data_IF_125331712099
#
_entry.id   IF_125331712099
#
_cell.length_a   1.000
_cell.length_b   1.000
_cell.length_c   1.000
_cell.angle_alpha   90.00
_cell.angle_beta   90.00
_cell.angle_gamma   90.00
#
_symmetry.space_group_name_H-M   'P 1'
#
loop_
_entity.id
_entity.type
_entity.pdbx_description
1 polymer ?
#
# COMPACT_ATOMS: atom_id res chain seq x y z
N UNK A 1 13.09 1.05 -1.10
CA UNK A 1 12.66 -0.52 -1.65
C UNK A 1 12.76 -1.13 -0.95
N UNK A 2 12.30 -2.81 -0.98
CA UNK A 2 12.24 -3.95 0.20
C UNK A 2 12.50 -4.85 -1.75
N UNK A 3 13.96 -5.80 -1.57
CA UNK A 3 14.01 -6.45 -2.50
C UNK A 3 14.13 -8.10 -1.94
N UNK A 4 13.40 -9.25 -2.58
CA UNK A 4 14.17 -10.38 -2.28
C UNK A 4 14.15 -11.54 -3.39
N UNK A 5 15.52 -12.16 -3.72
CA UNK A 5 15.31 -13.09 -5.74
C UNK A 5 14.97 -12.56 -6.55
N UNK A 6 15.24 -11.03 -6.35
CA UNK A 6 14.72 -10.19 -7.39
C UNK A 6 15.41 -10.04 -8.82
N UNK A 7 16.80 -10.79 -8.67
CA UNK A 7 17.41 -10.42 -10.15
C UNK A 7 16.68 -10.26 -11.35
N UNK A 8 15.71 -11.09 -11.53
CA UNK A 8 14.92 -11.28 -13.09
C UNK A 8 15.21 -9.72 -13.60
N UNK A 9 14.40 -8.87 -12.51
CA UNK A 9 13.83 -7.27 -12.87
C UNK A 9 14.06 -6.61 -12.36
N UNK A 10 15.17 -6.44 -10.94
CA UNK A 10 15.77 -5.46 -10.53
C UNK A 10 16.56 -4.26 -11.27
N UNK A 11 17.16 -4.61 -12.39
CA UNK A 11 17.86 -3.76 -12.79
C UNK A 11 17.00 -3.08 -13.86
N UNK A 12 16.03 -3.42 -14.66
CA UNK A 12 15.06 -2.81 -15.38
C UNK A 12 14.22 -1.42 -14.64
N UNK A 13 13.78 -2.08 -12.94
CA UNK A 13 13.28 -1.22 -12.05
C UNK A 13 14.29 0.02 -11.61
N UNK A 14 15.14 -0.45 -11.55
CA UNK A 14 16.40 0.40 -10.81
C UNK A 14 16.74 1.87 -12.00
N UNK A 15 16.44 1.32 -12.88
CA UNK A 15 16.41 2.00 -14.12
C UNK A 15 15.66 2.85 -14.39
N UNK A 16 14.43 2.65 -14.01
CA UNK A 16 13.34 3.35 -14.71
C UNK A 16 12.94 4.30 -12.95
N UNK A 17 13.49 3.89 -11.98
CA UNK A 17 13.83 4.78 -11.08
C UNK A 17 14.88 5.83 -10.98
N UNK A 18 15.92 5.54 -11.74
CA UNK A 18 16.88 6.65 -12.35
C UNK A 18 16.44 7.46 -13.52
N UNK A 19 15.36 7.26 -14.05
CA UNK A 19 15.09 7.78 -15.41
C UNK A 19 14.03 9.28 -15.24
N UNK A 20 13.24 8.99 -13.55
CA UNK A 20 12.25 10.19 -13.00
C UNK A 20 12.42 11.65 -13.57
N UNK A 21 11.72 11.93 -14.24
CA UNK A 21 11.86 13.35 -14.31
C UNK A 21 11.60 14.41 -13.68
N UNK A 22 11.55 14.17 -12.27
CA UNK A 22 11.55 15.38 -11.53
C UNK A 22 12.64 15.80 -11.23
N UNK A 23 13.87 15.95 -11.01
CA UNK A 23 14.96 16.26 -11.33
C UNK A 23 15.21 16.83 -12.32
N UNK A 24 15.32 16.60 -13.82
CA UNK A 24 15.11 17.78 -14.90
C UNK A 24 14.70 18.74 -14.46
N UNK A 25 13.15 18.39 -13.90
CA UNK A 25 12.70 19.53 -14.15
C UNK A 25 12.58 20.83 -12.67
N UNK A 26 13.55 20.40 -12.04
CA UNK A 26 14.25 20.62 -10.76
C UNK A 26 13.52 20.86 -9.74
N UNK A 27 12.16 20.01 -9.75
CA UNK A 27 10.95 19.81 -8.78
C UNK A 27 11.35 19.23 -7.27
N UNK A 28 12.14 18.00 -7.91
CA UNK A 28 12.48 17.25 -6.53
C UNK A 28 13.76 16.40 -6.93
N UNK A 29 14.62 16.48 -5.39
CA UNK A 29 15.70 14.94 -5.64
C UNK A 29 15.40 13.82 -5.08
N UNK A 30 15.44 12.74 -5.47
CA UNK A 30 15.68 11.49 -4.61
C UNK A 30 16.42 10.55 -4.45
N UNK A 31 16.74 9.85 -3.47
CA UNK A 31 17.41 8.72 -3.16
C UNK A 31 16.20 7.94 -2.86
N UNK A 32 17.14 6.35 -3.33
CA UNK A 32 16.57 5.05 -3.36
C UNK A 32 17.40 4.24 -2.12
N UNK A 33 16.92 3.97 -1.20
CA UNK A 33 17.50 3.30 0.44
C UNK A 33 16.93 1.67 -0.33
N UNK A 34 17.73 0.63 -0.25
CA UNK A 34 17.20 -0.85 -0.31
C UNK A 34 17.98 -1.84 0.32
N UNK A 35 16.41 -2.35 1.25
CA UNK A 35 16.73 -3.41 2.06
C UNK A 35 16.77 -4.84 0.94
N UNK A 36 17.41 -5.23 0.89
CA UNK A 36 17.57 -6.91 0.56
C UNK A 36 16.80 -8.04 1.96
N UNK A 37 16.23 -8.78 1.95
CA UNK A 37 15.78 -9.64 2.37
C UNK A 37 15.93 -10.95 2.49
N UNK A 38 17.38 -10.51 2.49
CA UNK A 38 18.45 -12.07 2.30
C UNK A 38 17.97 -12.91 1.19
N UNK A 39 18.32 -11.97 -0.24
CA UNK A 39 18.72 -13.01 -1.25
C UNK A 39 19.74 -13.67 -1.57
N UNK A 40 19.15 -14.97 -2.70
CA UNK A 40 20.62 -15.79 -2.30
C UNK A 40 20.74 -16.16 -3.91
N UNK A 41 19.92 -15.19 -5.20
CA UNK A 41 20.07 -15.22 -6.58
C UNK A 41 20.97 -14.64 -7.20
N UNK A 42 21.53 -13.80 -6.69
CA UNK A 42 22.68 -12.93 -7.59
C UNK A 42 22.17 -10.95 -7.25
N UNK A 43 20.68 -11.34 -6.73
CA UNK A 43 20.60 -9.65 -6.73
C UNK A 43 21.39 -8.83 -6.21
N UNK A 44 21.99 -9.16 -5.15
CA UNK A 44 22.93 -8.69 -4.28
C UNK A 44 23.91 -7.95 -4.99
N UNK A 45 24.38 -8.52 -5.90
CA UNK A 45 25.99 -8.07 -6.87
C UNK A 45 25.37 -6.76 -7.59
N UNK A 46 23.77 -7.33 -8.48
CA UNK A 46 23.18 -5.98 -8.80
C UNK A 46 23.04 -4.88 -7.71
N UNK A 47 22.46 -5.32 -7.02
CA UNK A 47 22.80 -3.69 -5.68
C UNK A 47 24.10 -2.70 -5.53
N UNK A 48 25.14 -3.66 -5.54
CA UNK A 48 26.26 -3.25 -4.96
C UNK A 48 26.88 -2.41 -6.18
N UNK A 49 26.90 -3.27 -7.66
CA UNK A 49 26.72 -2.28 -8.61
C UNK A 49 26.35 -0.98 -9.03
N UNK A 50 24.86 -0.94 -8.74
CA UNK A 50 24.41 0.13 -8.86
C UNK A 50 24.65 1.22 -7.81
N UNK A 51 25.02 0.61 -6.61
CA UNK A 51 25.81 1.71 -5.39
C UNK A 51 26.85 2.25 -5.66
N UNK A 52 27.73 1.38 -6.25
CA UNK A 52 29.09 1.84 -6.74
C UNK A 52 28.57 2.66 -7.45
N UNK A 53 27.72 2.94 -9.07
CA UNK A 53 27.77 3.13 -9.88
C UNK A 53 26.98 4.74 -9.60
N UNK A 54 26.16 4.92 -8.29
CA UNK A 54 25.33 6.18 -8.10
C UNK A 54 25.34 6.14 -6.63
N UNK A 55 26.44 6.77 -6.11
CA UNK A 55 26.57 6.82 -4.73
C UNK A 55 25.83 7.79 -4.13
N UNK A 56 25.42 8.70 -4.62
CA UNK A 56 24.90 9.70 -4.56
C UNK A 56 23.17 9.33 -4.13
N UNK A 57 23.01 8.15 -4.47
CA UNK A 57 21.48 8.28 -5.29
C UNK A 57 21.15 7.01 -4.81
N UNK A 58 22.08 5.99 -4.69
CA UNK A 58 21.56 4.15 -3.92
C UNK A 58 22.21 3.72 -3.21
N UNK A 59 21.41 3.81 -2.19
CA UNK A 59 21.99 2.77 -1.00
C UNK A 59 21.52 1.46 -0.92
N UNK A 60 22.40 0.29 -0.01
CA UNK A 60 21.16 -0.18 0.03
C UNK A 60 21.95 -1.46 1.52
N UNK A 61 21.22 -2.10 2.07
CA UNK A 61 22.18 -2.88 2.85
C UNK A 61 21.34 -4.41 3.41
N UNK A 62 21.96 -5.52 3.55
CA UNK A 62 21.13 -6.53 3.39
C UNK A 62 20.61 -7.17 5.13
N UNK A 63 19.30 -7.51 5.18
CA UNK A 63 19.25 -7.89 6.28
C UNK A 63 18.64 -9.34 6.38
N UNK A 64 18.24 -10.28 7.51
CA UNK A 64 17.87 -11.82 7.31
C UNK A 64 16.45 -11.50 6.80
N UNK A 65 16.42 -12.91 6.40
CA UNK A 65 14.52 -12.27 5.67
C UNK A 65 13.52 -12.54 6.96
N UNK A 66 12.74 -11.34 6.43
CA UNK A 66 11.82 -11.65 7.70
C UNK A 66 10.51 -11.02 6.94
N UNK A 67 10.02 -11.37 5.63
CA UNK A 67 9.32 -11.20 4.71
C UNK A 67 8.34 -9.81 4.19
N UNK A 68 8.07 -9.59 3.34
CA UNK A 68 7.61 -8.06 2.67
C UNK A 68 7.32 -7.39 3.58
N UNK A 69 6.05 -7.43 4.27
CA UNK A 69 5.45 -6.27 5.16
C UNK A 69 6.74 -5.93 6.45
N UNK A 70 7.09 -6.75 6.92
CA UNK A 70 8.31 -6.35 7.99
C UNK A 70 9.41 -5.50 7.52
N UNK A 71 9.76 -5.87 6.63
CA UNK A 71 10.97 -5.69 5.39
C UNK A 71 10.82 -3.79 4.78
N UNK A 72 9.83 -3.85 4.30
CA UNK A 72 8.85 -2.32 4.22
C UNK A 72 9.05 -1.87 5.27
N UNK A 73 8.56 -1.81 6.66
CA UNK A 73 8.72 -1.37 7.57
C UNK A 73 9.99 -0.39 8.49
N UNK A 74 11.12 -1.80 8.19
CA UNK A 74 12.29 -1.61 8.44
C UNK A 74 12.81 -0.49 7.85
N UNK A 75 13.23 -0.49 6.12
CA UNK A 75 13.64 0.00 5.01
C UNK A 75 13.11 1.80 5.54
N UNK A 76 11.79 1.48 6.25
CA UNK A 76 11.37 3.13 6.19
C UNK A 76 11.63 3.51 7.52
N UNK A 77 12.16 2.46 8.52
CA UNK A 77 12.29 3.44 9.78
C UNK A 77 14.05 3.70 9.54
N UNK A 78 14.79 2.99 8.44
CA UNK A 78 16.15 3.62 8.01
C UNK A 78 16.18 4.75 7.45
N UNK A 79 15.18 5.05 6.74
CA UNK A 79 15.30 5.90 5.38
C UNK A 79 15.48 7.21 6.47
N UNK A 80 16.52 8.24 5.61
CA UNK A 80 16.94 9.81 6.19
C UNK A 80 15.67 10.74 5.90
N UNK A 81 15.60 11.31 6.31
CA UNK A 81 14.72 12.80 6.61
C UNK A 81 14.64 13.25 4.85
N UNK A 82 13.05 13.13 5.00
CA UNK A 82 12.63 13.56 3.01
C UNK A 82 11.57 14.96 3.50
N UNK A 83 10.81 15.09 2.51
CA UNK A 83 9.67 16.11 2.52
C UNK A 83 8.67 14.84 1.91
N UNK A 84 8.88 14.25 1.12
CA UNK A 84 8.49 12.74 0.34
C UNK A 84 8.87 11.58 0.81
N UNK A 85 8.13 10.52 0.70
CA UNK A 85 8.93 9.00 0.83
C UNK A 85 7.92 8.15 -0.32
N UNK A 86 8.42 7.17 -1.05
CA UNK A 86 7.34 6.27 -1.78
C UNK A 86 7.79 5.05 -1.23
N UNK A 87 7.01 3.77 -1.45
CA UNK A 87 7.59 2.28 -1.67
C UNK A 87 7.52 1.96 -2.96
N UNK A 88 8.53 0.88 -3.05
CA UNK A 88 9.05 0.35 -4.31
C UNK A 88 8.96 -0.51 -3.98
N UNK A 89 8.45 -1.61 -4.66
CA UNK A 89 8.88 -3.26 -5.13
C UNK A 89 9.88 -3.31 -6.01
N UNK A 90 10.16 -4.71 -6.28
CA UNK A 90 11.68 -4.75 -7.06
C UNK A 90 11.44 -5.37 -8.63
N UNK A 91 9.99 -5.10 -9.46
CA UNK A 91 9.84 -5.52 -10.19
C UNK A 91 8.76 -5.07 -11.14
N UNK A 92 8.59 -3.77 -11.45
CA UNK A 92 7.80 -2.74 -11.42
C UNK A 92 8.51 -2.27 -12.80
N UNK A 93 7.78 -1.04 -13.11
CA UNK A 93 8.42 -0.12 -14.04
C UNK A 93 7.73 1.30 -13.90
N UNK A 94 8.37 2.37 -13.07
CA UNK A 94 7.72 2.97 -12.65
C UNK A 94 8.22 4.72 -14.43
N UNK A 95 6.79 5.00 -14.70
CA UNK A 95 6.97 5.89 -15.36
C UNK A 95 7.31 7.28 -15.22
N UNK A 96 8.25 8.15 -16.19
CA UNK A 96 8.73 9.06 -15.83
C UNK A 96 8.63 10.12 -15.11
N UNK A 97 6.91 9.98 -15.14
CA UNK A 97 6.66 11.36 -14.87
C UNK A 97 5.88 11.04 -13.10
N UNK A 98 5.96 10.23 -12.71
CA UNK A 98 5.37 9.32 -11.43
C UNK A 98 5.73 10.14 -10.56
N UNK A 99 6.59 10.53 -10.05
CA UNK A 99 7.38 11.28 -8.73
C UNK A 99 6.83 13.12 -9.41
N UNK A 100 7.24 12.72 -10.30
CA UNK A 100 6.75 15.08 -10.76
C UNK A 100 4.61 14.94 -10.22
N UNK A 101 4.28 14.10 -10.44
CA UNK A 101 3.08 13.77 -10.77
C UNK A 101 2.35 13.85 -8.93
N UNK A 102 3.05 13.13 -8.19
CA UNK A 102 2.61 12.65 -7.03
C UNK A 102 3.47 13.57 -6.08
N UNK A 103 4.21 14.45 -6.20
CA UNK A 103 4.90 15.85 -5.51
C UNK A 103 3.93 17.15 -6.02
N UNK A 104 3.24 17.28 -7.45
CA UNK A 104 2.60 18.30 -6.98
C UNK A 104 0.85 17.91 -6.83
N UNK A 105 0.60 16.99 -6.42
CA UNK A 105 -0.39 16.84 -5.68
C UNK A 105 0.05 16.95 -4.21
N UNK A 106 0.77 16.20 -3.19
CA UNK A 106 1.30 16.27 -2.56
C UNK A 106 1.61 17.65 -1.47
N UNK A 107 1.86 18.67 -2.66
CA UNK A 107 2.57 19.93 -2.68
C UNK A 107 1.21 20.91 -2.23
N UNK A 108 0.07 20.42 -3.49
CA UNK A 108 -0.92 21.09 -2.90
C UNK A 108 -1.96 20.62 -1.57
N UNK A 109 -1.50 19.26 -0.80
CA UNK A 109 -2.36 18.70 0.29
C UNK A 109 -1.36 19.80 1.51
N UNK A 110 -2.40 19.10 2.85
CA UNK A 110 -1.92 19.85 4.20
C UNK A 110 -0.57 19.41 4.41
N UNK A 111 0.57 20.12 5.11
CA UNK A 111 2.08 19.18 5.33
C UNK A 111 2.14 18.99 6.84
N UNK A 112 0.80 19.40 7.10
CA UNK A 112 0.87 18.95 9.15
C UNK A 112 -0.38 18.07 9.38
N UNK A 113 -0.74 17.41 8.08
CA UNK A 113 -1.55 16.58 8.32
C UNK A 113 -0.93 15.09 7.45
N UNK A 114 -1.04 14.11 7.75
CA UNK A 114 -0.78 13.20 7.02
C UNK A 114 -1.37 12.80 5.57
N UNK A 115 -0.24 12.80 4.86
CA UNK A 115 -1.28 12.73 3.30
C UNK A 115 -0.30 11.74 2.57
N UNK A 116 -1.14 11.14 1.90
CA UNK A 116 -0.93 9.88 0.97
C UNK A 116 -1.47 9.91 -0.59
N UNK A 117 -0.26 10.12 -1.20
CA UNK A 117 -0.89 9.98 -2.96
C UNK A 117 -0.96 8.62 -3.31
N UNK A 118 -1.47 8.13 -4.26
CA UNK A 118 -1.68 6.88 -4.64
C UNK A 118 -2.34 6.89 -6.22
N UNK A 119 -2.00 5.61 -7.05
CA UNK A 119 -2.56 6.03 -8.64
C UNK A 119 -2.99 4.52 -9.03
N UNK A 120 -3.81 4.53 -9.99
CA UNK A 120 -4.17 3.09 -10.65
C UNK A 120 -2.84 2.35 -11.29
N UNK A 121 -2.89 1.37 -10.98
CA UNK A 121 -1.27 0.44 -11.44
C UNK A 121 -1.94 0.04 -12.74
N UNK A 122 -1.25 0.46 -14.03
CA UNK A 122 -1.33 -0.47 -15.40
C UNK A 122 -0.92 -1.67 -15.64
N UNK A 123 -1.56 -2.54 -15.32
CA UNK A 123 -0.95 -4.24 -15.40
C UNK A 123 -0.50 -4.71 -16.71
N UNK A 124 0.68 -5.32 -16.48
CA UNK A 124 1.57 -5.63 -17.63
C UNK A 124 2.07 -7.20 -17.07
N UNK A 125 2.77 -7.83 -18.62
CA UNK A 125 3.03 -8.88 -18.38
C UNK A 125 4.04 -8.51 -18.29
N UNK A 126 5.63 -9.92 -18.06
CA UNK A 126 6.45 -9.95 -17.78
C UNK A 126 7.72 -9.01 -18.78
N UNK A 127 7.09 -8.88 -20.29
CA UNK A 127 7.62 -8.13 -20.95
C UNK A 127 7.38 -6.48 -20.84
N UNK A 128 6.44 -6.33 -20.06
CA UNK A 128 5.92 -5.01 -20.18
C UNK A 128 4.86 -4.93 -20.93
N UNK A 129 4.43 -5.39 -21.71
CA UNK A 129 2.86 -5.73 -22.51
C UNK A 129 1.74 -5.58 -21.88
N UNK A 130 1.08 -4.49 -22.12
CA UNK A 130 -0.43 -4.08 -21.53
C UNK A 130 -1.20 -5.54 -21.27
N UNK A 131 -1.88 -5.80 -20.06
CA UNK A 131 -2.66 -7.10 -19.79
C UNK A 131 -4.02 -6.21 -19.45
N UNK A 132 -4.79 -7.04 -20.84
CA UNK A 132 -6.08 -6.61 -20.52
C UNK A 132 -7.25 -7.08 -19.88
N UNK A 133 -7.50 -6.79 -19.24
CA UNK A 133 -8.75 -7.15 -18.39
C UNK A 133 -10.31 -6.66 -18.51
N UNK A 134 -10.70 -8.13 -18.15
CA UNK A 134 -12.16 -8.11 -18.41
C UNK A 134 -12.83 -7.38 -17.33
N UNK A 135 -12.17 -7.47 -16.32
CA UNK A 135 -12.88 -6.69 -14.98
C UNK A 135 -13.07 -5.05 -15.12
N UNK A 136 -13.87 -4.53 -15.18
CA UNK A 136 -14.34 -3.28 -15.41
C UNK A 136 -14.25 -3.00 -14.13
N UNK A 137 -12.90 -1.84 -13.83
CA UNK A 137 -13.01 -1.40 -12.35
C UNK A 137 -13.61 0.02 -12.00
N UNK A 138 -14.41 0.34 -11.28
CA UNK A 138 -15.14 1.19 -10.56
C UNK A 138 -14.47 2.34 -10.38
N UNK A 139 -14.45 3.98 -10.48
CA UNK A 139 -13.78 4.77 -10.10
C UNK A 139 -13.37 4.58 -8.57
N UNK A 140 -12.42 5.32 -7.87
CA UNK A 140 -12.50 4.59 -6.18
C UNK A 140 -12.53 5.62 -5.56
N UNK A 141 -13.33 5.53 -4.93
CA UNK A 141 -13.40 6.61 -3.52
C UNK A 141 -12.91 6.22 -2.20
N UNK A 142 -11.93 6.96 -2.15
CA UNK A 142 -11.34 6.52 -0.83
C UNK A 142 -11.76 7.23 0.65
N UNK A 143 -11.42 7.02 1.42
CA UNK A 143 -12.05 7.39 3.01
C UNK A 143 -11.65 6.07 4.13
N UNK A 144 -11.91 6.49 5.00
CA UNK A 144 -11.55 5.66 6.05
C UNK A 144 -12.97 4.36 6.50
N UNK A 145 -14.22 4.83 5.77
CA UNK A 145 -14.98 3.92 5.80
C UNK A 145 -14.54 2.67 4.79
N UNK A 146 -13.99 2.71 3.78
CA UNK A 146 -13.31 1.99 2.79
C UNK A 146 -11.94 0.85 3.51
N UNK A 147 -11.19 1.99 3.98
CA UNK A 147 -10.13 1.80 4.50
C UNK A 147 -9.92 0.14 5.70
N UNK A 148 -11.21 0.79 6.40
CA UNK A 148 -11.53 -0.17 7.41
C UNK A 148 -11.64 -1.56 7.13
N UNK A 149 -12.26 -2.03 5.67
CA UNK A 149 -12.55 -2.95 5.48
C UNK A 149 -11.92 -3.55 4.21
N UNK A 150 -11.33 -2.37 3.16
CA UNK A 150 -10.73 -2.84 1.76
C UNK A 150 -9.61 -1.93 2.04
N UNK A 151 -8.55 -2.79 0.69
CA UNK A 151 -7.15 -2.12 0.86
C UNK A 151 -7.75 -1.89 -0.71
N UNK A 152 -7.48 -0.17 -0.74
CA UNK A 152 -7.54 0.24 -2.61
C UNK A 152 -6.10 0.57 -3.21
N UNK A 153 -5.35 0.93 -1.99
CA UNK A 153 -3.84 1.43 -2.44
C UNK A 153 -2.76 0.39 -2.87
N UNK A 154 -2.26 0.40 -3.99
CA UNK A 154 -0.85 -0.99 -4.29
C UNK A 154 0.35 0.14 -3.81
N UNK A 155 0.98 -1.21 -3.06
CA UNK A 155 2.25 -0.31 -2.29
C UNK A 155 3.60 0.49 -3.23
N UNK A 156 3.61 -0.23 -4.19
CA UNK A 156 4.38 0.54 -5.50
C UNK A 156 3.81 1.72 -5.92
N UNK A 157 2.44 1.77 -5.89
CA UNK A 157 2.02 3.44 -6.23
C UNK A 157 2.21 4.13 -5.26
N UNK A 158 2.45 3.75 -4.00
CA UNK A 158 1.99 4.80 -3.02
C UNK A 158 3.28 5.79 -2.76
N UNK A 159 2.86 7.05 -2.57
CA UNK A 159 3.88 8.54 -2.00
C UNK A 159 3.34 9.22 -1.19
N UNK A 160 4.11 9.60 -0.16
CA UNK A 160 3.49 9.99 1.04
C UNK A 160 4.38 10.79 1.66
N UNK A 161 3.79 11.93 2.55
CA UNK A 161 4.54 12.77 3.30
C UNK A 161 5.26 12.74 4.38
N UNK A 162 6.07 13.83 4.82
CA UNK A 162 7.05 13.29 5.84
C UNK A 162 5.77 13.29 7.02
N UNK A 163 4.60 13.71 7.48
CA UNK A 163 3.69 13.69 8.64
C UNK A 163 3.60 12.28 8.72
N UNK A 164 2.87 11.52 8.13
CA UNK A 164 2.84 10.18 7.59
C UNK A 164 3.70 8.97 8.06
N UNK A 165 5.02 9.49 7.67
CA UNK A 165 6.11 8.66 7.79
C UNK A 165 6.35 8.80 9.52
N UNK A 166 6.22 9.57 9.58
CA UNK A 166 6.86 10.12 11.42
C UNK A 166 5.65 9.52 12.00
N UNK A 167 4.57 8.88 11.81
CA UNK A 167 3.33 8.28 12.25
C UNK A 167 3.80 6.81 12.34
N UNK A 168 3.96 6.26 11.37
CA UNK A 168 3.92 5.21 11.17
C UNK A 168 6.00 4.50 11.84
N UNK A 169 6.92 5.37 11.51
CA UNK A 169 8.15 5.41 12.35
C UNK A 169 7.87 5.02 13.87
N UNK A 170 7.03 5.95 14.57
CA UNK A 170 6.96 6.08 15.70
C UNK A 170 6.42 4.33 16.43
N UNK A 171 5.66 4.08 15.62
CA UNK A 171 5.10 2.46 16.37
C UNK A 171 5.18 2.06 15.06
N UNK A 172 5.86 1.11 14.64
CA UNK A 172 5.36 0.10 13.25
C UNK A 172 4.17 -0.62 14.10
N UNK A 173 3.72 -1.43 13.13
CA UNK A 173 2.59 -2.40 13.25
C UNK A 173 3.09 -3.39 14.07
N UNK A 174 2.47 -4.45 14.62
CA UNK A 174 2.84 -5.70 15.58
C UNK A 174 2.10 -6.69 14.06
N UNK A 175 1.28 -6.71 13.68
CA UNK A 175 0.23 -7.13 13.12
C UNK A 175 -0.43 -6.57 11.54
N UNK A 176 -0.34 -6.44 10.48
CA UNK A 176 -0.62 -5.89 9.34
C UNK A 176 -1.26 -6.95 8.40
N UNK A 177 -2.26 -6.87 7.98
CA UNK A 177 -2.63 -7.72 6.36
C UNK A 177 -1.54 -7.09 4.84
N UNK A 178 -1.46 -6.02 4.97
CA UNK A 178 -0.58 -5.48 3.93
C UNK A 178 0.01 -4.06 4.41
N UNK A 179 1.64 -3.61 3.97
CA UNK A 179 2.05 -2.44 4.79
C UNK A 179 1.26 -1.21 4.08
N UNK A 180 0.94 -1.50 2.77
CA UNK A 180 0.52 -0.60 2.04
C UNK A 180 -1.38 -0.16 2.69
N UNK A 181 -2.06 -0.99 3.04
CA UNK A 181 -3.32 -1.22 3.64
C UNK A 181 -3.00 -0.24 5.10
N UNK A 182 -1.56 -0.72 5.98
CA UNK A 182 -1.42 0.18 6.63
C UNK A 182 -1.84 2.11 6.57
N UNK A 183 -0.89 2.22 5.46
CA UNK A 183 -0.46 3.87 5.17
C UNK A 183 -2.04 4.14 4.96
N UNK A 184 -2.75 3.17 4.20
CA UNK A 184 -4.31 3.81 3.85
C UNK A 184 -4.85 3.78 5.06
N UNK A 185 -4.99 2.93 6.11
CA UNK A 185 -6.06 3.54 7.10
C UNK A 185 -5.64 4.78 8.21
N UNK A 186 -3.97 4.71 8.28
CA UNK A 186 -3.71 6.20 8.72
C UNK A 186 -3.94 7.56 8.04
N UNK A 187 -3.51 7.86 6.92
CA UNK A 187 -3.92 8.49 6.30
C UNK A 187 -5.50 9.19 5.99
N UNK A 188 -6.24 7.93 5.87
CA UNK A 188 -7.66 8.56 5.80
C UNK A 188 -8.87 8.73 7.44
N UNK A 189 -7.95 8.08 8.38
CA UNK A 189 -8.00 8.51 9.85
C UNK A 189 -7.78 9.81 9.91
N UNK A 190 -6.70 10.14 10.02
CA UNK A 190 -6.11 11.52 10.47
C UNK A 190 -5.54 12.46 9.59
N UNK A 191 -5.59 11.97 8.06
CA UNK A 191 -5.59 13.22 6.89
C UNK A 191 -6.29 13.03 5.72
N UNK A 192 -5.03 12.81 4.72
CA UNK A 192 -5.75 13.07 3.65
C UNK A 192 -5.39 12.13 2.10
N UNK A 193 -6.26 11.64 1.48
CA UNK A 193 -5.53 10.68 0.55
C UNK A 193 -6.05 11.40 -0.91
N UNK A 194 -5.00 11.23 -1.80
CA UNK A 194 -5.89 11.53 -3.44
C UNK A 194 -5.28 9.88 -3.84
N UNK A 195 -6.13 9.24 -4.46
CA UNK A 195 -6.25 8.56 -5.57
C UNK A 195 -6.13 8.98 -7.13
N UNK A 196 -5.23 8.85 -7.74
CA UNK A 196 -5.26 8.82 -9.42
C UNK A 196 -5.61 7.98 -10.21
N UNK A 197 -6.40 8.24 -10.81
CA UNK A 197 -7.17 7.02 -11.83
C UNK A 197 -6.37 6.92 -12.90
N UNK A 198 -5.42 7.99 -13.26
CA UNK A 198 -4.28 7.49 -14.62
C UNK A 198 -3.11 6.65 -13.97
N UNK A 199 -2.91 6.18 -14.63
CA UNK A 199 -1.41 5.02 -14.19
C UNK A 199 0.04 6.00 -14.49
N UNK A 200 0.48 6.00 -13.95
CA UNK A 200 1.93 6.20 -13.58
C UNK A 200 3.30 4.89 -13.38
N UNK A 201 2.28 3.75 -13.01
CA UNK A 201 3.19 2.49 -13.11
C UNK A 201 3.04 1.47 -13.90
N UNK A 202 4.01 0.46 -14.53
CA UNK A 202 3.27 -0.56 -14.96
C UNK A 202 3.55 -1.84 -13.80
N UNK A 203 2.97 -2.27 -12.98
CA UNK A 203 2.01 -3.41 -12.44
C UNK A 203 2.87 -4.26 -13.23
N UNK A 204 3.88 -5.32 -12.85
CA UNK A 204 4.29 -6.62 -13.59
C UNK A 204 3.13 -7.74 -12.84
N UNK A 205 3.14 -8.43 -13.67
CA UNK A 205 2.20 -9.53 -13.30
C UNK A 205 2.73 -11.04 -13.31
N UNK A 206 3.69 -11.55 -12.62
CA UNK A 206 4.21 -13.01 -12.86
C UNK A 206 4.11 -13.78 -11.75
N UNK A 207 4.75 -15.22 -11.63
CA UNK A 207 4.14 -16.17 -10.93
C UNK A 207 4.63 -15.97 -8.95
N UNK A 208 5.69 -15.06 -9.13
CA UNK A 208 6.07 -14.32 -7.92
C UNK A 208 5.40 -13.45 -7.40
N UNK A 209 4.31 -12.74 -7.81
CA UNK A 209 3.75 -11.48 -7.19
C UNK A 209 3.16 -12.20 -5.68
N UNK A 210 2.80 -11.82 -4.77
CA UNK A 210 2.53 -11.88 -3.57
C UNK A 210 0.80 -11.53 -3.63
N UNK A 211 0.57 -11.00 -4.32
CA UNK A 211 -0.69 -10.30 -4.36
C UNK A 211 -1.30 -10.12 -6.18
N UNK A 212 -1.04 -11.31 -6.71
CA UNK A 212 -1.47 -10.82 -8.46
C UNK A 212 -3.11 -10.97 -8.52
N UNK A 213 -3.02 -9.97 -9.78
CA UNK A 213 -4.47 -9.47 -10.45
C UNK A 213 -4.97 -10.40 -11.55
N UNK A 214 -6.26 -10.95 -11.17
CA UNK A 214 -6.65 -12.28 -11.96
C UNK A 214 -7.31 -11.14 -13.03
N UNK A 215 -7.83 -11.22 -14.52
CA UNK A 215 -8.07 -10.83 -15.10
C UNK A 215 -9.62 -11.62 -15.63
N UNK A 216 -9.82 -12.80 -15.43
CA UNK A 216 -11.15 -13.41 -16.06
C UNK A 216 -12.01 -13.45 -15.19
N UNK A 217 -13.40 -12.94 -15.25
CA UNK A 217 -14.12 -13.18 -14.33
C UNK A 217 -14.54 -14.32 -13.34
N UNK A 218 -14.02 -15.61 -14.18
CA UNK A 218 -14.67 -16.97 -13.51
C UNK A 218 -13.52 -16.99 -12.41
N UNK A 219 -11.79 -16.49 -12.48
CA UNK A 219 -10.69 -16.88 -11.54
C UNK A 219 -11.19 -16.01 -10.27
N UNK A 220 -11.52 -14.90 -10.50
CA UNK A 220 -11.95 -13.55 -9.47
C UNK A 220 -12.74 -14.28 -8.57
N UNK A 221 -13.86 -14.85 -8.91
CA UNK A 221 -14.77 -15.53 -7.90
C UNK A 221 -14.51 -16.74 -7.17
N UNK A 222 -13.58 -17.65 -7.70
CA UNK A 222 -12.29 -18.21 -7.33
C UNK A 222 -11.46 -18.12 -5.80
N UNK A 223 -10.90 -17.05 -6.78
CA UNK A 223 -9.89 -15.81 -5.15
C UNK A 223 -11.04 -15.26 -4.06
N UNK A 224 -12.00 -14.17 -4.67
CA UNK A 224 -12.74 -14.08 -3.59
C UNK A 224 -13.43 -15.18 -2.57
N UNK A 225 -13.49 -16.09 -2.66
CA UNK A 225 -14.26 -17.26 -1.92
C UNK A 225 -13.17 -17.31 -1.20
N UNK A 226 -11.76 -17.76 -1.95
CA UNK A 226 -10.55 -18.02 -1.28
C UNK A 226 -10.33 -16.83 -0.15
N UNK A 227 -10.36 -15.82 -0.55
CA UNK A 227 -9.92 -14.67 -0.03
C UNK A 227 -10.74 -14.44 1.44
N UNK A 228 -11.98 -14.59 1.46
CA UNK A 228 -13.22 -14.53 2.63
C UNK A 228 -13.07 -15.80 3.35
N UNK A 229 -12.72 -16.92 2.83
CA UNK A 229 -12.06 -18.25 3.81
C UNK A 229 -10.53 -18.35 4.23
N UNK A 230 -9.81 -17.48 3.78
CA UNK A 230 -8.60 -17.33 4.35
C UNK A 230 -8.16 -15.97 5.21
N UNK A 231 -8.91 -14.74 4.98
CA UNK A 231 -8.79 -13.69 5.84
C UNK A 231 -9.53 -13.58 7.02
N UNK A 232 -9.98 -14.60 7.92
CA UNK A 232 -11.09 -14.26 8.57
C UNK A 232 -10.76 -13.98 9.97
N UNK A 233 -11.00 -12.56 10.28
CA UNK A 233 -10.89 -12.24 11.95
C UNK A 233 -9.27 -11.23 11.22
N UNK A 234 -8.78 -11.56 10.13
CA UNK A 234 -7.36 -10.54 9.98
C UNK A 234 -8.07 -8.85 9.89
N UNK A 235 -9.29 -8.52 9.40
CA UNK A 235 -9.74 -6.90 9.56
C UNK A 235 -9.61 -6.68 10.65
N UNK A 236 -10.78 -7.21 11.91
CA UNK A 236 -10.75 -7.37 13.46
C UNK A 236 -9.33 -6.89 14.26
N UNK A 237 -8.21 -7.99 13.46
CA UNK A 237 -6.82 -8.43 14.30
C UNK A 237 -6.09 -6.57 13.87
N UNK A 238 -5.81 -6.14 12.50
CA UNK A 238 -5.58 -4.77 12.25
C UNK A 238 -6.08 -4.10 12.95
N UNK A 239 -7.19 -3.50 12.57
CA UNK A 239 -8.26 -2.54 13.95
C UNK A 239 -7.74 -2.85 14.92
N UNK A 240 -7.84 -3.66 15.41
CA UNK A 240 -7.18 -3.87 17.02
C UNK A 240 -5.91 -3.20 17.29
N UNK A 241 -5.04 -3.81 16.32
CA UNK A 241 -3.48 -3.04 16.10
C UNK A 241 -3.88 -1.26 15.88
N UNK A 242 -4.30 -1.18 15.11
CA UNK A 242 -4.61 0.28 14.72
C UNK A 242 -5.25 1.34 15.84
N UNK A 243 -5.96 0.35 16.92
CA UNK A 243 -6.91 1.32 17.65
C UNK A 243 -5.49 1.22 18.62
N UNK A 244 -4.35 -0.12 18.87
CA UNK A 244 -3.54 0.11 20.17
C UNK A 244 -2.46 1.03 19.84
N UNK A 245 -2.12 1.40 19.02
CA UNK A 245 -1.30 2.12 18.36
C UNK A 245 -1.72 4.08 18.72
N UNK A 246 -2.74 3.83 17.97
CA UNK A 246 -3.37 5.44 17.37
C UNK A 246 -4.73 5.68 18.45
N UNK A 247 -5.25 4.60 19.16
CA UNK A 247 -6.32 4.84 19.71
C UNK A 247 -6.65 5.81 20.66
N UNK A 248 -5.85 6.50 21.45
CA UNK A 248 -4.93 7.37 22.30
C UNK A 248 -4.64 8.65 21.49
N UNK A 249 -4.62 8.80 20.37
CA UNK A 249 -4.12 9.81 20.25
C UNK A 249 -4.94 10.77 19.78
N UNK A 250 -5.98 10.79 18.96
CA UNK A 250 -6.71 11.71 18.72
C UNK A 250 -8.23 10.62 19.71
N UNK A 251 -8.57 10.48 21.13
CA UNK A 251 -10.05 9.99 21.04
C UNK A 251 -11.00 10.37 20.57
N UNK A 252 -11.69 11.60 20.61
CA UNK A 252 -12.77 12.07 19.87
C UNK A 252 -12.86 12.27 18.41
N UNK A 253 -11.94 11.44 17.67
CA UNK A 253 -11.84 11.94 16.43
C UNK A 253 -13.46 10.43 15.83
N UNK A 254 -13.64 10.90 15.14
CA UNK A 254 -15.23 9.88 14.85
C UNK A 254 -14.79 8.75 13.87
N UNK A 255 -13.18 8.60 13.32
CA UNK A 255 -13.06 7.27 12.62
C UNK A 255 -12.38 6.42 13.89
N UNK A 256 -11.41 7.00 14.32
CA UNK A 256 -11.41 6.11 15.59
C UNK A 256 -12.27 5.39 16.61
N UNK A 257 -13.35 6.08 16.68
CA UNK A 257 -14.78 6.02 17.90
C UNK A 257 -15.37 5.12 16.67
N UNK A 258 -15.42 4.94 15.07
CA UNK A 258 -16.20 4.23 14.67
C UNK A 258 -15.18 2.42 14.52
N UNK A 259 -13.75 2.61 14.58
CA UNK A 259 -13.19 1.62 14.86
C UNK A 259 -13.34 0.61 15.89
N UNK A 260 -13.58 1.25 16.87
CA UNK A 260 -13.88 0.99 18.27
C UNK A 260 -15.40 0.49 18.17
N UNK A 261 -16.26 1.04 17.79
CA UNK A 261 -17.55 0.37 17.80
C UNK A 261 -17.75 -0.59 16.97
N UNK A 262 -16.99 -0.90 15.91
CA UNK A 262 -16.94 -1.88 15.15
C UNK A 262 -16.37 -3.47 15.66
N UNK A 263 -15.20 -2.84 16.18
CA UNK A 263 -14.87 -4.27 17.48
C UNK A 263 -15.57 -4.92 18.40
N UNK A 264 -16.25 -4.02 19.07
CA UNK A 264 -16.85 -3.98 20.31
C UNK A 264 -18.67 -5.06 19.51
N UNK A 265 -19.10 -4.46 18.71
CA UNK A 265 -20.22 -5.05 17.81
C UNK A 265 -20.01 -6.63 17.64
N UNK A 266 -18.35 -6.92 17.17
CA UNK A 266 -18.73 -8.05 16.31
C UNK A 266 -19.55 -9.35 17.43
N UNK A 267 -19.34 -9.21 18.66
CA UNK A 267 -19.90 -10.17 20.00
C UNK A 267 -21.77 -10.61 19.29
N UNK A 268 -22.15 -9.12 19.15
CA UNK A 268 -23.87 -9.15 18.83
C UNK A 268 -24.53 -8.87 17.67
N UNK A 269 -25.07 -9.62 17.52
CA UNK A 269 -25.86 -9.39 15.76
C UNK A 269 -26.79 -8.45 15.85
N UNK A 270 -27.86 -7.78 16.62
CA UNK A 270 -28.02 -6.70 17.18
C UNK A 270 -26.87 -5.42 16.67
N UNK A 271 -26.21 -5.24 17.28
CA UNK A 271 -25.50 -4.67 17.91
C UNK A 271 -24.54 -4.39 16.29
N UNK A 272 -24.38 -5.26 15.43
CA UNK A 272 -23.54 -5.36 13.46
C UNK A 272 -24.62 -4.88 12.89
N UNK A 273 -25.92 -5.10 13.19
CA UNK A 273 -27.33 -4.73 12.18
C UNK A 273 -27.32 -3.36 12.17
N UNK A 274 -26.96 -2.75 14.12
CA UNK A 274 -27.49 -1.33 13.75
C UNK A 274 -26.14 -0.99 13.07
N UNK A 275 -24.86 -0.93 13.78
CA UNK A 275 -23.68 -0.55 13.24
C UNK A 275 -23.52 -0.48 11.62
N UNK A 276 -23.98 -1.99 10.96
CA UNK A 276 -24.09 -1.41 9.17
C UNK A 276 -24.80 -0.09 8.69
N UNK A 277 -26.21 0.09 9.48
CA UNK A 277 -27.05 1.23 9.18
C UNK A 277 -26.23 2.56 9.12
N UNK A 278 -25.82 2.75 10.49
CA UNK A 278 -25.28 4.14 10.86
C UNK A 278 -23.66 4.01 10.11
N UNK A 279 -22.69 3.13 10.34
CA UNK A 279 -21.39 3.42 9.56
C UNK A 279 -21.34 3.78 8.06
N UNK A 280 -22.27 3.65 7.47
CA UNK A 280 -22.26 3.40 6.21
C UNK A 280 -20.82 2.97 5.37
N UNK A 281 -19.66 2.12 6.06
CA UNK A 281 -18.77 1.14 5.68
C UNK A 281 -19.02 0.91 4.14
N UNK A 282 -17.86 1.23 3.37
CA UNK A 282 -18.55 0.16 1.91
C UNK A 282 -17.46 -0.72 1.56
N UNK A 283 -17.67 -1.55 0.49
CA UNK A 283 -16.82 -1.66 -0.52
C UNK A 283 -16.28 -1.36 -1.83
N UNK A 284 -15.31 -1.44 -2.56
CA UNK A 284 -15.60 -0.07 -3.86
C UNK A 284 -16.46 -1.06 -4.94
N UNK A 285 -16.72 -2.29 -5.09
CA UNK A 285 -17.67 -2.86 -6.17
C UNK A 285 -19.13 -3.37 -5.34
N UNK A 286 -19.94 -3.27 -5.63
CA UNK A 286 -21.34 -3.18 -5.01
C UNK A 286 -21.71 -4.80 -4.00
N UNK A 287 -20.96 -5.85 -5.73
CA UNK A 287 -21.08 -7.33 -5.15
C UNK A 287 -19.97 -7.40 -3.44
N UNK A 288 -18.90 -6.98 -3.66
CA UNK A 288 -18.06 -7.34 -2.95
C UNK A 288 -18.61 -6.96 -1.56
N UNK A 289 -19.46 -5.50 -1.50
CA UNK A 289 -19.70 -5.03 -0.47
C UNK A 289 -21.21 -5.57 0.29
N UNK A 290 -21.89 -6.07 -0.96
CA UNK A 290 -22.71 -7.03 -0.03
C UNK A 290 -22.38 -8.04 0.48
N UNK A 291 -21.34 -9.28 -0.33
CA UNK A 291 -20.68 -10.24 0.00
C UNK A 291 -20.27 -9.94 1.92
N UNK A 292 -19.62 -8.72 2.11
CA UNK A 292 -18.98 -8.15 3.00
C UNK A 292 -19.96 -7.90 4.19
N UNK A 293 -21.18 -7.60 3.91
CA UNK A 293 -22.09 -6.88 4.88
C UNK A 293 -22.84 -8.33 5.46
N UNK A 294 -22.79 -9.55 4.28
CA UNK A 294 -23.60 -10.55 5.29
C UNK A 294 -22.02 -11.18 6.21
N UNK A 295 -20.65 -10.88 5.62
CA UNK A 295 -19.94 -11.55 6.49
C UNK A 295 -20.12 -11.13 7.78
N UNK A 296 -19.94 -9.71 8.09
CA UNK A 296 -20.21 -8.85 8.97
C UNK A 296 -20.99 -8.84 9.58
N UNK A 297 -22.49 -9.51 9.34
CA UNK A 297 -23.43 -9.52 10.42
C UNK A 297 -23.75 -11.27 10.73
N UNK A 298 -22.58 -11.96 10.09
CA UNK A 298 -22.50 -13.61 10.68
C UNK A 298 -21.21 -13.43 11.49
N UNK A 299 -20.14 -12.19 11.94
CA UNK A 299 -19.10 -11.74 13.00
C UNK A 299 -18.07 -12.18 12.70
N UNK A 300 -18.01 -12.94 11.40
CA UNK A 300 -16.60 -13.78 10.20
C UNK A 300 -15.78 -12.71 10.12
N UNK A 301 -15.52 -11.81 10.90
CA UNK A 301 -14.42 -10.45 10.28
C UNK A 301 -13.23 -10.09 10.97
#
# INVERSE_FOLDING_TARGET
MSTYNGVKYIREQLDSLLDQDCEKFGKASFRILIRDDGSGDGTQDILEEYAVKYPDRISWYQGENIGVIQSFFEVLGKAGDSDYYAFCDQDDYWMPEKMTRAVEILDGMSREKPSLYCCRPKLVDQELKPIESEIERPAMRPGFRNAMIENIVTGCTAVFNRRLCEMIRQEPPKFTVMHDWWLYLTASCFGELYYDETPYICYRQHQGNVLGTKTRKTDEWKMRLKRFRGNRGNISHQLGEFLRIFGNLEPDNENIQMAREFLEVRKSFTGRRRFLKKSRIYRQRREDDRIFHVILLLGNY
#
